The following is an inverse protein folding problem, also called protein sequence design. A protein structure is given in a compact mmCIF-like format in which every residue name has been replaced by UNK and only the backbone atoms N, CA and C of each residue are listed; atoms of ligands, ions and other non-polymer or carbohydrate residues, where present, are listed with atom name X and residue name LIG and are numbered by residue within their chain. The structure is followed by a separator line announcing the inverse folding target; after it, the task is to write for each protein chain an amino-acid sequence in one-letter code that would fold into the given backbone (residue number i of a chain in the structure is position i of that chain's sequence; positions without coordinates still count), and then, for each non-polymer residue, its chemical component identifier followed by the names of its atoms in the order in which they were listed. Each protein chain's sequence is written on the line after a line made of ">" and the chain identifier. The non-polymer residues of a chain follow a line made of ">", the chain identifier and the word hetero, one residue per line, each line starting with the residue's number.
data_IF_747811420223
#
_entry.id   IF_747811420223
#
_cell.length_a   1.000
_cell.length_b   1.000
_cell.length_c   1.000
_cell.angle_alpha   90.00
_cell.angle_beta   90.00
_cell.angle_gamma   90.00
#
_symmetry.space_group_name_H-M   'P 1'
#
loop_
_entity.id
_entity.type
_entity.pdbx_description
1 polymer ?
#
# COMPACT_ATOMS: atom_id res chain seq x y z
N UNK A 1 -0.90 4.55 -9.10
CA UNK A 1 -0.04 4.88 -8.84
C UNK A 1 -0.34 4.56 -7.25
N UNK A 2 0.83 4.54 -6.65
CA UNK A 2 1.03 4.32 -4.79
C UNK A 2 0.53 5.20 -4.59
N UNK A 3 -0.73 5.14 -3.65
CA UNK A 3 -1.35 6.24 -2.87
C UNK A 3 -0.13 6.65 -1.80
N UNK A 4 -0.79 7.76 -1.53
CA UNK A 4 -0.18 8.43 -0.20
C UNK A 4 -0.95 9.60 0.63
N UNK A 5 -0.76 9.77 1.92
CA UNK A 5 -1.90 10.79 2.29
C UNK A 5 -1.67 12.37 1.77
N UNK A 6 -2.23 12.62 1.24
CA UNK A 6 -2.32 14.12 0.76
C UNK A 6 -1.49 14.17 -1.23
N UNK A 7 -1.81 12.71 -1.40
CA UNK A 7 -0.70 12.63 -2.75
C UNK A 7 0.76 12.93 -2.46
N UNK A 8 1.28 13.26 -1.21
CA UNK A 8 2.66 14.07 -1.20
C UNK A 8 3.55 12.94 -1.35
N UNK A 9 3.41 11.60 -1.58
CA UNK A 9 4.85 10.76 -2.17
C UNK A 9 5.60 11.27 -1.65
N UNK A 10 6.23 10.47 0.20
CA UNK A 10 7.06 10.91 1.12
C UNK A 10 8.06 10.09 0.98
N UNK A 11 8.19 9.77 -0.48
CA UNK A 11 8.66 8.24 -0.68
C UNK A 11 10.77 8.81 -1.51
N UNK A 12 11.72 8.54 -1.17
CA UNK A 12 13.09 8.43 -2.03
C UNK A 12 13.51 6.64 -2.42
N UNK A 13 13.82 7.22 -3.90
CA UNK A 13 14.74 5.94 -4.26
C UNK A 13 16.13 5.82 -4.59
N UNK A 14 16.83 4.96 -3.85
CA UNK A 14 18.19 4.94 -4.12
C UNK A 14 18.31 3.42 -5.09
N UNK A 15 18.67 3.30 -6.11
CA UNK A 15 19.14 2.12 -6.76
C UNK A 15 20.65 1.61 -7.31
N UNK A 16 20.50 0.69 -6.91
CA UNK A 16 21.90 -0.20 -6.95
C UNK A 16 21.63 -1.14 -7.81
N UNK A 17 22.91 -2.32 -8.54
CA UNK A 17 22.47 -3.08 -9.57
C UNK A 17 21.94 -3.72 -9.03
N UNK A 18 21.23 -4.82 -8.22
CA UNK A 18 20.63 -5.66 -7.36
C UNK A 18 19.33 -5.29 -6.55
N UNK A 19 19.81 -3.65 -5.84
CA UNK A 19 19.06 -3.55 -5.00
C UNK A 19 18.07 -1.95 -5.07
N UNK A 20 16.90 -2.30 -4.67
CA UNK A 20 16.64 -0.46 -4.68
C UNK A 20 16.07 -0.58 -3.26
N UNK A 21 16.09 0.52 -2.40
CA UNK A 21 16.26 1.38 -1.36
C UNK A 21 15.06 2.00 -1.18
N UNK A 22 14.00 2.47 -0.31
CA UNK A 22 12.98 3.26 -0.24
C UNK A 22 13.26 3.74 1.07
N UNK A 23 13.43 5.13 1.36
CA UNK A 23 14.34 6.30 1.74
C UNK A 23 12.29 6.49 2.67
N UNK A 24 12.14 7.10 3.80
CA UNK A 24 11.40 8.21 3.97
C UNK A 24 11.76 9.70 3.67
N UNK A 25 10.86 10.36 3.11
CA UNK A 25 11.26 11.56 2.29
C UNK A 25 10.19 12.54 3.77
N UNK A 26 11.10 13.01 4.88
CA UNK A 26 10.81 14.15 6.22
C UNK A 26 10.30 14.86 5.67
N UNK A 27 11.17 15.42 4.80
CA UNK A 27 10.79 17.02 4.32
C UNK A 27 9.22 17.18 3.37
N UNK A 28 8.22 16.06 3.26
CA UNK A 28 6.95 15.78 2.58
C UNK A 28 6.35 15.29 3.89
N UNK A 29 6.64 15.36 4.69
CA UNK A 29 5.85 14.63 6.14
C UNK A 29 4.83 15.71 6.48
N UNK A 30 3.73 15.00 7.07
CA UNK A 30 2.50 16.17 7.66
C UNK A 30 1.92 16.03 9.00
N UNK A 31 2.79 16.91 9.57
CA UNK A 31 2.98 16.92 11.39
C UNK A 31 1.81 17.15 11.84
N UNK A 32 0.91 17.95 11.04
CA UNK A 32 -0.57 18.48 12.07
C UNK A 32 -1.14 17.24 11.37
N UNK A 33 -1.42 16.72 10.29
CA UNK A 33 -2.52 15.29 10.63
C UNK A 33 -1.98 14.01 10.84
N UNK A 34 -0.34 13.81 10.52
CA UNK A 34 0.16 12.77 11.12
C UNK A 34 1.68 12.74 11.53
N UNK A 35 1.16 13.17 13.12
CA UNK A 35 2.41 13.48 14.10
C UNK A 35 3.28 12.98 14.14
N UNK A 36 2.78 11.59 14.04
CA UNK A 36 3.84 10.13 14.21
C UNK A 36 4.50 9.39 12.97
N UNK A 37 4.24 10.46 11.76
CA UNK A 37 4.51 9.41 10.81
C UNK A 37 4.28 8.09 10.02
N UNK A 38 2.56 7.98 11.05
CA UNK A 38 1.96 6.62 10.58
C UNK A 38 1.52 6.23 9.33
N UNK A 39 0.89 7.85 8.96
CA UNK A 39 0.63 7.50 7.05
C UNK A 39 1.66 7.63 6.40
N UNK A 40 2.64 8.52 6.97
CA UNK A 40 4.42 8.11 5.83
C UNK A 40 4.64 7.35 5.48
N UNK A 41 4.41 6.33 6.93
CA UNK A 41 5.48 4.49 6.33
C UNK A 41 4.11 3.97 6.05
N UNK A 42 3.01 4.01 6.18
CA UNK A 42 1.83 3.16 5.38
C UNK A 42 2.13 3.86 3.98
N UNK A 43 2.32 4.78 3.50
CA UNK A 43 2.76 5.77 2.01
C UNK A 43 4.08 4.69 1.12
N UNK A 44 4.62 4.78 2.21
CA UNK A 44 6.36 3.70 1.53
C UNK A 44 5.63 1.84 1.40
N UNK A 45 4.74 1.33 2.44
CA UNK A 45 4.31 0.61 1.94
C UNK A 45 3.63 0.21 1.34
N UNK A 46 3.03 1.52 0.64
CA UNK A 46 2.12 0.98 -0.79
C UNK A 46 2.86 1.48 -1.78
N UNK A 47 4.45 2.33 -1.87
CA UNK A 47 5.13 2.15 -2.64
C UNK A 47 6.03 0.89 -3.04
N UNK A 48 6.46 0.04 -1.74
CA UNK A 48 7.17 -1.14 -1.59
C UNK A 48 6.18 -2.32 -2.58
N UNK A 49 5.04 -2.52 -2.31
CA UNK A 49 3.76 -3.25 -3.26
C UNK A 49 4.04 -2.87 -4.16
N UNK A 50 3.94 -2.01 -4.87
CA UNK A 50 3.76 -1.25 -6.42
C UNK A 50 5.15 -1.90 -6.51
N UNK A 51 6.16 -1.42 -6.28
CA UNK A 51 7.53 -2.28 -6.49
C UNK A 51 7.69 -3.46 -6.92
N UNK A 52 7.19 -4.20 -5.34
CA UNK A 52 7.22 -5.53 -5.87
C UNK A 52 6.47 -6.51 -6.59
N UNK A 53 5.04 -5.90 -7.33
CA UNK A 53 4.46 -6.01 -8.19
C UNK A 53 5.07 -6.23 -9.13
N UNK A 54 5.35 -4.73 -9.92
CA UNK A 54 6.07 -4.56 -10.84
C UNK A 54 7.89 -5.49 -11.30
N UNK A 55 8.23 -5.66 -10.17
CA UNK A 55 9.16 -6.54 -10.34
C UNK A 55 9.14 -8.40 -10.53
N UNK A 56 7.88 -8.44 -10.21
CA UNK A 56 7.65 -10.06 -10.69
C UNK A 56 7.18 -10.10 -11.61
N UNK A 57 6.29 -9.18 -12.55
CA UNK A 57 6.18 -8.88 -13.88
C UNK A 57 7.17 -8.41 -14.65
N UNK A 58 8.57 -8.28 -14.31
CA UNK A 58 9.67 -7.95 -14.90
C UNK A 58 10.40 -9.22 -14.70
N UNK A 59 10.22 -9.95 -14.21
CA UNK A 59 10.96 -11.32 -14.22
C UNK A 59 11.86 -11.21 -13.02
N UNK A 60 11.44 -10.62 -12.04
CA UNK A 60 12.09 -10.59 -11.20
C UNK A 60 11.58 -11.44 -9.54
N UNK A 61 12.66 -12.06 -8.91
CA UNK A 61 12.13 -12.65 -7.33
C UNK A 61 12.42 -11.52 -6.73
N UNK A 62 11.95 -10.45 -6.22
CA UNK A 62 12.14 -9.30 -4.95
C UNK A 62 11.91 -9.81 -3.62
N UNK A 63 13.13 -9.90 -3.08
CA UNK A 63 13.53 -10.17 -1.44
C UNK A 63 13.14 -8.93 -0.74
N UNK A 64 12.62 -9.01 -0.16
CA UNK A 64 11.85 -7.46 0.60
C UNK A 64 12.73 -7.31 2.28
N UNK A 65 13.40 -6.73 2.63
CA UNK A 65 14.11 -6.22 3.86
C UNK A 65 13.21 -5.14 4.11
N UNK A 66 12.51 -5.37 5.89
CA UNK A 66 12.12 -3.85 6.49
C UNK A 66 13.28 -3.39 7.59
N UNK A 67 13.29 -2.19 7.25
CA UNK A 67 14.51 -2.14 8.55
C UNK A 67 16.04 -2.51 8.83
N UNK A 68 16.62 -2.74 7.66
CA UNK A 68 17.67 -4.15 7.80
C UNK A 68 18.82 -3.30 8.62
N UNK A 69 19.22 -4.36 9.53
CA UNK A 69 20.70 -3.50 10.14
C UNK A 69 21.76 -2.92 9.65
N UNK A 70 22.26 -2.78 9.62
CA UNK A 70 23.71 -1.93 8.92
C UNK A 70 23.41 -0.96 8.06
N UNK A 71 21.97 -0.53 7.51
CA UNK A 71 21.70 0.52 6.95
C UNK A 71 21.88 1.56 8.21
N UNK A 72 22.92 3.41 7.18
CA UNK A 72 22.85 4.30 8.65
C UNK A 72 21.10 5.05 8.24
N UNK A 73 20.74 4.94 7.80
CA UNK A 73 18.80 5.29 7.54
C UNK A 73 18.12 4.22 7.70
N UNK A 74 16.61 4.72 8.28
CA UNK A 74 16.13 4.11 8.04
C UNK A 74 15.04 4.01 6.48
N UNK A 75 15.20 2.60 6.08
CA UNK A 75 14.45 2.07 4.53
C UNK A 75 14.17 0.90 4.47
N UNK A 76 13.03 0.78 3.58
CA UNK A 76 12.96 -0.39 3.30
C UNK A 76 13.71 -0.82 1.80
N UNK A 77 14.64 -2.36 2.09
CA UNK A 77 15.18 -2.75 1.19
C UNK A 77 14.65 -3.60 0.29
N UNK A 78 14.92 -4.16 -1.05
CA UNK A 78 14.28 -4.92 -2.27
C UNK A 78 15.61 -4.84 -3.49
N UNK A 79 15.88 -6.52 -2.82
CA UNK A 79 16.67 -7.26 -3.44
C UNK A 79 16.29 -7.83 -4.94
N UNK A 80 16.57 -7.71 -5.77
CA UNK A 80 16.12 -8.07 -7.12
C UNK A 80 17.06 -9.30 -7.81
N UNK A 81 16.76 -10.53 -7.43
CA UNK A 81 16.96 -11.98 -7.93
C UNK A 81 16.42 -12.33 -9.25
N UNK A 82 16.98 -12.55 -10.83
CA UNK A 82 16.25 -13.15 -11.73
C UNK A 82 15.55 -14.42 -11.50
N UNK A 83 14.78 -14.52 -11.04
CA UNK A 83 13.81 -16.10 -11.35
C UNK A 83 12.70 -16.04 -11.89
N UNK A 84 12.01 -17.69 -12.10
CA UNK A 84 10.93 -17.96 -12.98
C UNK A 84 9.88 -17.58 -12.15
N UNK A 85 9.75 -16.65 -12.04
CA UNK A 85 8.59 -15.84 -11.20
C UNK A 85 7.75 -15.22 -11.90
N UNK A 86 6.42 -15.68 -12.31
CA UNK A 86 5.36 -15.19 -12.80
C UNK A 86 4.72 -14.41 -12.27
N UNK A 87 4.80 -12.77 -12.82
CA UNK A 87 4.07 -11.93 -12.34
C UNK A 87 2.28 -11.75 -12.39
N UNK A 88 1.58 -11.58 -11.53
CA UNK A 88 -0.03 -11.21 -11.89
C UNK A 88 0.01 -10.08 -12.58
N UNK A 89 -0.22 -10.56 -14.10
CA UNK A 89 -0.42 -9.07 -15.25
C UNK A 89 -1.68 -8.34 -14.94
N UNK A 90 -2.73 -9.05 -13.95
CA UNK A 90 -3.63 -8.14 -13.74
C UNK A 90 -3.69 -6.71 -12.38
N UNK A 91 -2.82 -7.63 -11.14
CA UNK A 91 -2.30 -6.67 -10.53
C UNK A 91 -1.40 -5.83 -10.48
N UNK A 92 -0.54 -5.95 -11.99
CA UNK A 92 0.19 -5.00 -12.83
C UNK A 92 -0.58 -3.66 -13.29
N UNK A 93 -1.52 -4.21 -13.75
CA UNK A 93 -2.46 -3.26 -14.68
C UNK A 93 -3.53 -2.75 -14.12
N UNK A 94 -3.59 -3.04 -12.79
CA UNK A 94 -4.15 -2.47 -12.01
C UNK A 94 -3.75 -1.23 -11.32
N UNK A 95 -2.31 -1.21 -10.71
CA UNK A 95 -1.68 -0.41 -10.92
C UNK A 95 -1.95 1.01 -11.29
N UNK A 96 -2.34 0.78 -12.57
CA UNK A 96 -2.28 2.19 -13.43
C UNK A 96 -3.63 2.98 -13.24
N UNK A 97 -4.73 1.94 -13.45
CA UNK A 97 -6.07 2.09 -13.30
C UNK A 97 -6.98 2.70 -11.95
N UNK A 98 -6.49 1.76 -11.00
CA UNK A 98 -7.10 2.67 -9.86
C UNK A 98 -6.65 3.65 -9.75
N UNK A 99 -7.36 4.39 -8.99
CA UNK A 99 -7.63 5.81 -8.02
C UNK A 99 -8.44 5.82 -6.96
N UNK A 100 -8.68 6.97 -6.10
CA UNK A 100 -8.99 7.27 -5.21
C UNK A 100 -10.32 8.19 -5.61
N UNK A 101 -11.68 7.39 -5.55
CA UNK A 101 -13.09 8.12 -5.68
C UNK A 101 -13.61 8.64 -4.02
N UNK A 102 -13.78 9.84 -4.30
CA UNK A 102 -14.41 10.82 -3.47
C UNK A 102 -16.06 11.36 -3.50
N UNK A 103 -16.03 10.69 -4.96
CA UNK A 103 -17.50 11.13 -4.89
C UNK A 103 -18.72 10.04 -4.81
N UNK A 104 -20.17 10.54 -4.70
CA UNK A 104 -21.22 10.04 -3.53
C UNK A 104 -21.12 8.61 -4.85
N UNK A 105 -21.27 7.36 -3.81
CA UNK A 105 -21.50 5.95 -4.61
C UNK A 105 -23.29 6.00 -4.42
N UNK A 106 -23.59 5.02 -5.80
CA UNK A 106 -24.95 4.83 -5.82
C UNK A 106 -25.81 3.83 -4.80
N UNK A 107 -25.17 4.27 -3.07
CA UNK A 107 -25.69 3.10 -2.70
C UNK A 107 -26.75 1.76 -2.60
N UNK A 108 -25.90 1.38 -4.00
CA UNK A 108 -26.56 -0.14 -4.22
C UNK A 108 -25.54 -1.45 -3.52
N UNK A 109 -26.27 -2.18 -2.94
CA UNK A 109 -25.57 -2.84 -1.97
C UNK A 109 -24.30 -3.80 -2.74
N UNK A 110 -23.27 -4.07 -2.38
CA UNK A 110 -22.25 -4.96 -2.47
C UNK A 110 -22.77 -6.22 -2.88
N UNK A 111 -22.66 -7.04 -4.21
CA UNK A 111 -23.30 -8.66 -3.99
C UNK A 111 -22.34 -9.47 -3.05
N UNK A 112 -22.89 -10.04 -2.26
CA UNK A 112 -22.44 -11.13 -1.32
C UNK A 112 -21.00 -11.99 -1.82
N UNK A 113 -21.23 -12.14 -2.61
CA UNK A 113 -20.28 -13.07 -3.61
C UNK A 113 -18.79 -11.99 -3.81
N UNK A 114 -19.17 -10.80 -4.19
CA UNK A 114 -17.58 -9.85 -4.38
C UNK A 114 -17.47 -9.71 -3.16
N UNK A 115 -18.76 -9.33 -1.88
CA UNK A 115 -18.03 -9.45 -0.40
C UNK A 115 -16.62 -10.33 0.16
N UNK A 116 -17.08 -11.75 -0.48
CA UNK A 116 -16.79 -12.45 -0.16
C UNK A 116 -14.97 -13.15 -0.68
N UNK A 117 -14.76 -12.37 -1.94
CA UNK A 117 -13.81 -12.27 -2.79
C UNK A 117 -13.00 -11.51 -1.85
N UNK A 118 -13.88 -9.85 -1.31
CA UNK A 118 -12.63 -8.97 -1.21
C UNK A 118 -12.41 -9.62 0.56
N UNK A 119 -12.99 -10.52 1.18
CA UNK A 119 -12.76 -11.32 2.69
C UNK A 119 -11.80 -12.10 2.65
N UNK A 120 -11.49 -13.09 1.97
CA UNK A 120 -10.64 -13.71 1.30
C UNK A 120 -9.29 -13.55 0.87
N UNK A 121 -8.88 -12.42 0.59
CA UNK A 121 -7.73 -11.28 -0.03
C UNK A 121 -6.90 -11.84 1.76
N UNK A 122 -5.82 -12.85 1.20
CA UNK A 122 -5.46 -12.77 2.69
C UNK A 122 -4.21 -11.12 3.38
N UNK A 123 -4.06 -11.44 4.32
CA UNK A 123 -3.20 -10.14 5.16
C UNK A 123 -2.12 -10.95 5.63
N UNK A 124 -1.52 -9.48 5.87
CA UNK A 124 -0.01 -9.91 6.41
C UNK A 124 -0.20 -10.10 7.88
N UNK A 125 0.48 -10.38 8.55
CA UNK A 125 0.63 -11.14 9.84
C UNK A 125 0.45 -8.76 10.63
N UNK A 126 -0.31 -9.64 11.63
CA UNK A 126 -0.68 -7.71 12.64
C UNK A 126 -1.72 -6.95 11.38
N UNK A 127 -2.33 -7.60 10.27
CA UNK A 127 -3.33 -6.86 9.61
C UNK A 127 -4.42 -7.41 9.85
N UNK A 128 -5.83 -6.74 10.12
CA UNK A 128 -6.87 -7.46 10.00
C UNK A 128 -7.57 -6.30 9.24
N UNK A 129 -8.97 -7.13 8.57
CA UNK A 129 -10.24 -6.96 7.85
C UNK A 129 -11.40 -6.82 8.37
N UNK A 130 -11.55 -5.56 8.42
CA UNK A 130 -12.94 -5.94 9.25
C UNK A 130 -14.38 -5.18 7.96
N UNK A 131 -14.99 -6.06 6.72
CA UNK A 131 -15.92 -5.27 6.48
C UNK A 131 -17.25 -5.24 7.06
N UNK A 132 -18.38 -3.93 7.14
CA UNK A 132 -18.74 -2.97 7.90
C UNK A 132 -20.28 -2.83 6.58
N UNK A 133 -21.24 -3.60 6.48
CA UNK A 133 -22.12 -3.30 5.33
C UNK A 133 -23.71 -2.88 6.36
N UNK A 134 -24.00 -3.36 7.65
CA UNK A 134 -24.96 -3.01 8.54
C UNK A 134 -24.82 -1.56 8.65
N UNK A 135 -26.39 -0.80 8.16
CA UNK A 135 -26.49 0.59 8.49
C UNK A 135 -25.82 1.41 9.83
N UNK A 136 -26.67 0.45 10.44
CA UNK A 136 -25.88 0.73 12.39
C UNK A 136 -24.38 0.75 12.74
N UNK A 137 -23.64 -0.34 12.52
CA UNK A 137 -22.32 -0.23 12.36
C UNK A 137 -21.84 1.36 11.52
N UNK A 138 -22.12 1.47 10.28
CA UNK A 138 -21.74 2.92 9.47
C UNK A 138 -21.95 3.81 10.13
N UNK A 139 -23.03 4.29 10.22
CA UNK A 139 -23.24 5.16 11.38
C UNK A 139 -22.28 5.10 12.71
N UNK A 140 -22.52 4.23 13.26
CA UNK A 140 -21.21 4.15 14.12
C UNK A 140 -20.04 5.10 14.09
N UNK A 141 -19.33 4.43 12.68
CA UNK A 141 -18.30 5.15 12.43
C UNK A 141 -18.46 6.35 11.97
N UNK A 142 -19.42 6.74 11.23
CA UNK A 142 -19.35 8.71 10.91
C UNK A 142 -19.17 9.50 11.44
N UNK A 143 -20.12 8.93 13.09
CA UNK A 143 -20.15 10.01 14.00
C UNK A 143 -18.87 10.46 14.70
N UNK A 144 -17.92 9.33 14.66
CA UNK A 144 -16.15 9.47 14.72
C UNK A 144 -15.64 9.98 13.78
N UNK A 145 -16.02 9.83 12.28
CA UNK A 145 -14.79 10.88 11.45
C UNK A 145 -15.14 12.29 10.94
N UNK A 146 -16.81 12.46 11.19
CA UNK A 146 -16.99 13.73 10.68
C UNK A 146 -16.99 14.67 11.52
N UNK A 147 -15.81 14.62 12.57
CA UNK A 147 -15.08 16.22 13.54
C UNK A 147 -14.89 17.18 12.42
#
# INVERSE_FOLDING_TARGET
>A
MAPSGHNTQPWKFSVEKDCIRIFPDFTRALPVVDPDNRELYISLGCALENLVIAAKCAGYDPEVKYFPAGEPDECLSVTLKHGNVTGDDDLFHAISRRHTNRREYNKQQIPAADLKKIESVPTEEGVTSLVLTESGAIEGIIRHVAK
#
